data_IF_483239956566
#
_entry.id   IF_483239956566
#
_cell.length_a   1.000
_cell.length_b   1.000
_cell.length_c   1.000
_cell.angle_alpha   90.00
_cell.angle_beta   90.00
_cell.angle_gamma   90.00
#
_symmetry.space_group_name_H-M   'P 1'
#
loop_
_entity.id
_entity.type
_entity.pdbx_description
1 polymer ?
#
# COMPACT_ATOMS: atom_id res chain seq x y z
N UNK A 1 10.73 7.72 29.16
CA UNK A 1 11.55 8.50 27.76
C UNK A 1 11.25 7.45 26.27
N UNK A 2 10.39 7.55 25.47
CA UNK A 2 10.53 7.10 24.20
C UNK A 2 11.50 6.94 23.43
N UNK A 3 12.73 5.57 23.58
CA UNK A 3 13.85 5.84 22.84
C UNK A 3 13.74 5.33 21.07
N UNK A 4 14.32 6.13 20.22
CA UNK A 4 14.16 6.38 18.75
C UNK A 4 15.54 5.20 18.55
N UNK A 5 14.82 3.87 17.14
CA UNK A 5 15.89 3.54 17.38
C UNK A 5 16.07 3.52 15.57
N UNK A 6 16.81 2.73 14.78
CA UNK A 6 16.97 3.16 13.42
C UNK A 6 17.50 1.84 12.86
N UNK A 7 16.74 1.05 11.86
CA UNK A 7 17.43 0.02 11.46
C UNK A 7 17.29 0.16 9.68
N UNK A 8 18.32 -0.13 8.70
CA UNK A 8 18.07 -0.39 7.44
C UNK A 8 17.48 -1.81 7.05
N UNK A 9 16.72 -1.99 5.90
CA UNK A 9 15.89 -3.40 5.71
C UNK A 9 17.16 -4.82 5.71
N UNK A 10 16.55 -5.81 5.77
CA UNK A 10 18.13 -7.05 6.12
C UNK A 10 18.89 -6.64 7.09
N UNK A 11 19.29 -5.13 7.93
CA UNK A 11 20.64 -4.88 9.14
C UNK A 11 19.87 -5.90 10.25
N UNK A 12 20.92 -6.46 10.09
CA UNK A 12 21.02 -6.87 11.78
C UNK A 12 21.79 -6.03 12.82
N UNK A 13 21.38 -5.45 13.89
CA UNK A 13 22.12 -5.06 14.39
C UNK A 13 21.55 -5.15 16.47
N UNK A 14 22.33 -5.30 16.98
CA UNK A 14 22.37 -5.16 18.19
C UNK A 14 22.25 -4.27 19.24
N UNK A 15 20.97 -3.53 20.02
CA UNK A 15 20.25 -2.94 20.68
C UNK A 15 20.03 -2.73 22.15
N UNK A 16 20.38 -2.42 22.63
CA UNK A 16 19.58 -2.39 23.99
C UNK A 16 17.97 -1.92 24.26
N UNK A 17 17.02 -3.04 24.46
CA UNK A 17 15.83 -2.66 24.66
C UNK A 17 14.96 -3.00 25.93
N UNK A 18 13.94 -2.69 26.16
CA UNK A 18 13.68 -3.02 27.85
C UNK A 18 12.67 -4.59 26.99
N UNK A 19 12.18 -5.07 28.63
CA UNK A 19 11.66 -6.58 28.27
C UNK A 19 9.89 -6.29 27.57
N UNK A 20 9.33 -5.39 27.89
CA UNK A 20 8.34 -5.12 27.75
C UNK A 20 7.75 -4.35 26.42
N UNK A 21 9.08 -3.73 25.88
CA UNK A 21 9.29 -3.86 24.68
C UNK A 21 9.92 -4.63 23.45
N UNK A 22 10.51 -5.86 24.00
CA UNK A 22 10.52 -7.03 23.34
C UNK A 22 9.89 -7.63 23.66
N UNK A 23 8.20 -7.99 24.26
CA UNK A 23 7.60 -8.81 24.27
C UNK A 23 6.68 -8.33 23.41
N UNK A 24 6.84 -6.73 23.58
CA UNK A 24 5.56 -6.48 22.01
C UNK A 24 6.02 -6.61 20.94
N UNK A 25 7.34 -6.58 20.50
CA UNK A 25 7.33 -6.50 18.79
C UNK A 25 8.17 -8.40 18.92
N UNK A 26 7.58 -9.01 19.88
CA UNK A 26 7.85 -10.80 19.67
C UNK A 26 6.39 -11.03 19.29
N UNK A 27 5.19 -10.72 20.20
CA UNK A 27 3.89 -10.25 20.10
C UNK A 27 2.83 -9.94 18.65
N UNK A 28 3.24 -8.68 18.34
CA UNK A 28 2.56 -7.40 17.43
C UNK A 28 3.69 -7.99 16.15
N UNK A 29 4.66 -7.76 16.14
CA UNK A 29 5.20 -7.84 14.89
C UNK A 29 6.52 -8.98 14.62
N UNK A 30 6.41 -10.30 14.94
CA UNK A 30 7.13 -11.49 14.24
C UNK A 30 7.39 -11.54 13.30
N UNK A 31 6.60 -11.23 12.52
CA UNK A 31 6.48 -11.46 10.94
C UNK A 31 7.20 -10.80 10.04
N UNK A 32 7.64 -9.25 10.64
CA UNK A 32 8.15 -8.46 10.20
C UNK A 32 9.63 -7.99 10.52
N UNK A 33 9.90 -8.11 11.90
CA UNK A 33 11.30 -8.38 12.89
C UNK A 33 11.24 -9.54 13.83
N UNK A 34 12.62 -9.86 12.95
CA UNK A 34 13.36 -10.87 14.05
C UNK A 34 13.92 -10.11 15.31
N UNK A 35 13.44 -10.67 16.52
CA UNK A 35 14.27 -10.28 17.68
C UNK A 35 15.23 -11.39 18.51
N UNK A 36 16.05 -11.81 18.57
CA UNK A 36 17.21 -12.75 19.15
C UNK A 36 17.62 -11.80 20.47
N UNK A 37 17.67 -12.63 21.55
CA UNK A 37 18.59 -12.50 22.53
C UNK A 37 20.04 -12.68 22.15
N UNK A 38 21.32 -11.94 23.02
CA UNK A 38 22.49 -11.92 22.66
C UNK A 38 23.12 -12.67 23.96
N UNK A 39 24.64 -12.59 23.68
CA UNK A 39 24.89 -13.15 25.50
C UNK A 39 25.24 -11.94 26.28
N UNK A 40 24.79 -10.96 26.04
CA UNK A 40 24.96 -9.72 26.61
C UNK A 40 23.32 -9.64 27.51
N UNK A 41 23.21 -9.38 29.12
CA UNK A 41 21.79 -9.07 29.47
C UNK A 41 21.20 -7.98 29.17
N UNK A 42 19.92 -8.00 28.75
CA UNK A 42 19.19 -6.63 28.35
C UNK A 42 19.53 -6.14 26.89
N UNK A 43 20.77 -7.17 26.26
CA UNK A 43 20.69 -6.59 24.65
C UNK A 43 20.16 -7.56 23.49
N UNK A 44 19.55 -7.20 22.33
CA UNK A 44 19.15 -8.11 21.79
C UNK A 44 19.47 -7.91 20.10
N UNK A 45 19.80 -8.80 18.99
CA UNK A 45 19.69 -8.49 17.63
C UNK A 45 18.26 -8.22 17.46
N UNK A 46 18.01 -7.22 17.03
CA UNK A 46 16.64 -6.86 15.83
C UNK A 46 17.66 -6.99 14.78
N UNK A 47 16.89 -7.73 13.27
CA UNK A 47 16.60 -7.89 12.00
C UNK A 47 15.22 -7.70 11.65
N UNK A 48 15.19 -6.16 10.52
CA UNK A 48 14.36 -6.11 9.82
C UNK A 48 14.33 -6.78 8.79
N UNK A 49 12.75 -7.43 7.98
CA UNK A 49 12.67 -8.35 6.64
C UNK A 49 12.27 -7.14 6.01
N UNK A 50 12.10 -7.53 4.71
CA UNK A 50 12.00 -6.58 3.31
C UNK A 50 10.61 -5.79 3.98
N UNK A 51 10.84 -4.76 4.85
CA UNK A 51 9.64 -4.11 5.22
C UNK A 51 10.36 -2.61 5.32
N UNK A 52 9.47 -1.33 5.46
CA UNK A 52 9.86 0.12 5.68
C UNK A 52 8.37 0.95 6.26
N UNK A 53 9.37 1.38 7.06
CA UNK A 53 8.60 2.48 7.82
C UNK A 53 8.71 2.65 9.48
N UNK A 54 7.94 2.82 9.96
CA UNK A 54 7.63 3.13 11.61
C UNK A 54 6.76 2.07 12.53
N UNK A 55 7.68 1.46 13.60
CA UNK A 55 6.98 1.08 14.59
C UNK A 55 6.98 1.34 15.89
N UNK A 56 5.75 1.69 16.34
CA UNK A 56 5.45 2.59 17.85
C UNK A 56 5.23 1.53 18.87
N UNK A 57 6.38 1.42 19.67
CA UNK A 57 6.02 0.71 21.45
C UNK A 57 5.95 1.36 22.32
N UNK A 58 5.60 0.38 23.27
CA UNK A 58 5.39 1.47 24.76
C UNK A 58 6.98 2.50 25.06
N UNK A 59 7.80 1.83 24.90
CA UNK A 59 8.70 3.18 24.92
C UNK A 59 10.03 3.16 23.78
N UNK A 60 9.93 2.55 23.06
CA UNK A 60 10.25 2.46 21.07
C UNK A 60 9.81 2.88 20.43
N UNK A 61 10.14 3.46 19.64
CA UNK A 61 10.17 4.28 18.03
C UNK A 61 11.03 2.92 17.48
N UNK A 62 11.09 2.83 16.60
CA UNK A 62 11.80 1.84 15.17
C UNK A 62 11.28 1.82 14.05
N UNK A 63 12.63 2.83 13.33
CA UNK A 63 12.08 3.48 11.93
C UNK A 63 13.57 2.13 11.13
N UNK A 64 12.85 1.64 10.23
CA UNK A 64 13.17 0.54 9.27
C UNK A 64 13.36 1.43 7.80
N UNK A 65 14.47 1.93 7.51
CA UNK A 65 14.66 2.13 6.29
C UNK A 65 14.85 1.41 5.16
N UNK A 66 14.15 1.88 4.18
CA UNK A 66 14.14 1.41 2.77
C UNK A 66 15.16 1.31 1.90
N UNK A 67 16.19 0.25 1.44
CA UNK A 67 17.10 -0.35 0.28
C UNK A 67 16.78 1.19 -0.60
N UNK A 68 15.96 1.16 -1.02
CA UNK A 68 15.77 1.91 -2.34
C UNK A 68 16.07 4.14 -1.88
N UNK A 69 15.82 4.16 -0.63
CA UNK A 69 15.73 5.06 0.07
C UNK A 69 14.39 5.87 -0.12
N UNK A 70 13.47 6.49 0.97
CA UNK A 70 12.38 6.83 0.76
C UNK A 70 11.94 7.87 -0.42
N UNK A 71 12.43 8.62 -0.76
CA UNK A 71 12.31 9.24 -2.31
C UNK A 71 11.56 8.48 -3.28
N UNK A 72 12.30 7.34 -3.50
CA UNK A 72 11.95 6.47 -4.49
C UNK A 72 10.65 4.96 -4.00
N UNK A 73 10.89 5.03 -2.60
CA UNK A 73 9.56 4.58 -1.79
C UNK A 73 8.41 5.05 -2.38
N UNK A 74 8.60 6.62 -2.32
CA UNK A 74 7.03 7.92 -2.27
C UNK A 74 6.74 7.20 -3.50
N UNK A 75 7.84 7.37 -4.62
CA UNK A 75 7.39 7.20 -6.30
C UNK A 75 6.84 5.78 -6.53
N UNK A 76 7.58 4.88 -6.37
CA UNK A 76 6.41 3.51 -6.32
C UNK A 76 5.10 3.78 -5.28
N UNK A 77 4.91 4.29 -4.18
CA UNK A 77 3.58 4.23 -3.63
C UNK A 77 2.93 5.38 -4.32
N UNK A 78 3.26 6.34 -4.83
CA UNK A 78 2.85 7.48 -6.26
C UNK A 78 2.09 6.77 -6.97
N UNK A 79 3.20 6.21 -7.89
CA UNK A 79 2.52 5.02 -9.47
C UNK A 79 1.85 4.53 -8.89
N UNK A 80 1.54 3.29 -7.77
CA UNK A 80 0.69 2.55 -7.48
C UNK A 80 -0.51 3.31 -7.07
N UNK A 81 -0.78 4.03 -6.10
CA UNK A 81 -1.61 4.37 -6.00
C UNK A 81 -2.18 5.61 -6.40
N UNK A 82 -2.40 5.73 -8.00
CA UNK A 82 -3.04 7.39 -8.25
C UNK A 82 -2.09 8.56 -8.00
N UNK A 83 -1.30 8.46 -7.16
CA UNK A 83 -0.68 9.57 -6.36
C UNK A 83 0.02 10.59 -7.48
N UNK A 84 0.14 10.40 -8.37
CA UNK A 84 1.05 11.25 -9.81
C UNK A 84 0.83 12.63 -9.57
N UNK A 85 -0.58 12.93 -8.79
CA UNK A 85 -0.84 14.44 -8.57
C UNK A 85 0.05 15.18 -7.79
N UNK A 86 0.54 14.59 -6.61
CA UNK A 86 1.43 14.52 -5.82
C UNK A 86 2.51 15.33 -5.97
N UNK A 87 2.54 16.31 -5.78
CA UNK A 87 3.67 17.71 -6.12
C UNK A 87 5.31 16.81 -6.04
N UNK A 88 6.18 16.56 -6.90
CA UNK A 88 7.71 16.61 -6.55
C UNK A 88 8.00 16.96 -5.82
N UNK A 89 7.87 18.26 -5.11
CA UNK A 89 8.01 19.49 -4.54
C UNK A 89 8.54 18.92 -3.21
N UNK A 90 7.30 17.99 -2.91
CA UNK A 90 7.19 17.39 -1.61
C UNK A 90 8.02 16.34 -1.16
N UNK A 91 8.29 15.85 -2.01
CA UNK A 91 9.48 14.53 -2.09
C UNK A 91 10.49 15.52 -1.69
N UNK A 92 10.78 16.42 -1.49
CA UNK A 92 12.40 17.10 -1.57
C UNK A 92 12.33 17.87 0.04
N UNK A 93 10.91 18.08 0.49
CA UNK A 93 11.24 18.56 2.12
C UNK A 93 11.01 17.39 2.86
N UNK A 94 10.93 16.01 2.82
CA UNK A 94 11.13 14.68 3.08
C UNK A 94 12.00 14.96 3.73
N UNK A 95 12.50 15.14 4.98
CA UNK A 95 14.14 15.07 6.03
C UNK A 95 14.45 13.24 5.81
N UNK A 96 15.23 12.99 5.70
CA UNK A 96 15.15 11.61 5.28
C UNK A 96 15.24 10.53 6.44
N UNK A 97 14.32 10.82 7.15
CA UNK A 97 14.00 10.05 7.98
C UNK A 97 12.57 9.49 8.67
N UNK A 98 11.79 10.17 8.04
CA UNK A 98 10.08 9.59 8.47
C UNK A 98 8.84 9.51 6.80
N UNK A 99 8.66 8.26 6.66
CA UNK A 99 7.64 8.17 5.73
C UNK A 99 6.18 8.64 6.52
N UNK A 100 6.09 8.07 7.39
CA UNK A 100 4.59 8.50 8.17
C UNK A 100 4.47 9.94 8.33
N UNK A 101 5.53 10.46 8.53
CA UNK A 101 5.33 11.99 8.93
C UNK A 101 4.94 12.50 7.32
N UNK A 102 5.71 12.17 6.71
CA UNK A 102 5.62 12.85 5.16
C UNK A 102 4.31 12.31 4.21
N UNK A 103 4.12 11.54 4.65
CA UNK A 103 2.62 11.14 4.25
C UNK A 103 1.43 11.72 4.65
N UNK A 104 1.54 11.66 6.51
CA UNK A 104 1.00 12.65 7.11
C UNK A 104 1.00 14.34 6.80
N UNK A 105 2.14 14.77 6.34
CA UNK A 105 2.30 16.31 6.50
C UNK A 105 1.14 16.53 4.65
N UNK A 106 1.71 15.38 3.89
CA UNK A 106 1.31 15.89 2.91
C UNK A 106 -0.47 15.68 2.86
N UNK A 107 -1.10 14.69 3.78
CA UNK A 107 -2.58 14.80 3.71
C UNK A 107 -3.17 15.55 4.21
N UNK A 108 -2.32 16.39 5.47
CA UNK A 108 -2.99 17.70 6.46
C UNK A 108 -2.75 18.94 5.08
N UNK A 109 -2.14 19.09 4.48
CA UNK A 109 -2.02 20.28 3.31
C UNK A 109 -3.14 20.05 2.38
N UNK A 110 -3.07 18.78 2.02
CA UNK A 110 -4.68 18.66 0.83
C UNK A 110 -5.95 18.96 2.11
N UNK A 111 -6.03 18.42 3.19
CA UNK A 111 -7.13 18.51 3.80
C UNK A 111 -7.20 20.32 4.46
N UNK A 112 -6.54 21.11 4.64
CA UNK A 112 -6.21 22.74 4.32
C UNK A 112 -7.12 22.85 3.75
N UNK A 113 -6.37 22.43 2.04
CA UNK A 113 -7.50 23.02 1.21
C UNK A 113 -8.86 22.54 1.02
N UNK A 114 -9.11 21.50 1.23
CA UNK A 114 -10.60 20.61 1.13
C UNK A 114 -10.98 21.86 2.29
N UNK A 115 -11.09 21.90 3.23
CA UNK A 115 -11.38 22.42 4.31
C UNK A 115 -12.18 23.62 3.91
N UNK A 116 -10.94 24.64 3.44
CA UNK A 116 -11.40 26.15 3.24
C UNK A 116 -12.51 25.83 1.93
N UNK A 117 -12.32 25.48 0.97
CA UNK A 117 -13.28 25.03 -0.33
C UNK A 117 -14.72 24.68 0.33
N UNK A 118 -14.60 23.86 1.77
CA UNK A 118 -15.91 23.25 1.62
C UNK A 118 -16.11 21.37 1.64
N UNK A 119 -16.33 21.00 2.30
CA UNK A 119 -16.61 19.73 2.50
C UNK A 119 -17.92 19.01 1.10
N UNK A 120 -17.36 18.25 0.69
CA UNK A 120 -18.15 17.68 -0.18
C UNK A 120 -19.83 17.70 0.55
N UNK A 121 -21.01 18.05 -0.03
CA UNK A 121 -21.91 18.07 0.69
C UNK A 121 -23.19 17.04 -0.89
N UNK A 122 -24.18 16.04 0.05
CA UNK A 122 -24.83 15.47 -1.08
C UNK A 122 -25.97 15.12 -0.07
N UNK A 123 -27.43 14.72 -0.92
CA UNK A 123 -28.47 14.15 -0.74
C UNK A 123 -28.36 13.05 0.06
N UNK A 124 -28.72 12.74 1.16
CA UNK A 124 -28.86 11.33 1.61
C UNK A 124 -30.08 11.46 2.47
N UNK A 125 -30.66 10.31 1.87
CA UNK A 125 -32.22 9.73 2.24
C UNK A 125 -32.46 9.04 3.60
N UNK A 126 -32.84 9.66 4.52
CA UNK A 126 -33.38 9.46 5.89
C UNK A 126 -34.90 9.39 6.58
N UNK A 127 -34.97 8.47 7.69
CA UNK A 127 -36.44 7.88 7.56
C UNK A 127 -36.51 7.95 9.32
N UNK A 128 -37.53 8.84 9.76
CA UNK A 128 -37.57 9.20 11.30
C UNK A 128 -39.27 9.54 11.41
N UNK A 129 -39.29 9.29 12.67
CA UNK A 129 -40.72 10.08 13.14
C UNK A 129 -40.77 11.28 13.69
N UNK A 130 -40.98 12.15 13.01
CA UNK A 130 -41.06 13.55 13.42
C UNK A 130 -42.14 14.32 14.04
N UNK A 131 -42.46 15.08 15.17
CA UNK A 131 -43.94 16.30 15.46
C UNK A 131 -44.58 16.56 13.98
N UNK A 132 -43.72 17.28 13.00
CA UNK A 132 -44.41 17.47 12.01
C UNK A 132 -43.93 17.25 10.63
N UNK A 133 -44.44 17.16 9.64
CA UNK A 133 -44.19 16.27 8.25
C UNK A 133 -42.91 16.97 7.67
N UNK A 134 -41.84 16.25 7.39
CA UNK A 134 -40.45 16.92 6.85
C UNK A 134 -40.83 15.99 5.42
N UNK A 135 -40.19 16.17 4.16
CA UNK A 135 -40.37 15.57 2.79
C UNK A 135 -41.43 14.71 2.23
N UNK A 136 -41.42 13.68 2.88
CA UNK A 136 -43.21 13.08 2.27
C UNK A 136 -43.14 11.69 3.28
N UNK A 137 -44.86 11.72 4.01
CA UNK A 137 -45.07 10.59 4.59
C UNK A 137 -44.89 9.04 4.40
N UNK A 138 -43.86 8.43 5.13
CA UNK A 138 -43.48 7.13 4.67
C UNK A 138 -44.96 6.30 5.37
N UNK A 139 -45.55 6.33 4.98
CA UNK A 139 -47.10 5.82 4.22
C UNK A 139 -46.87 3.92 5.32
N UNK A 140 -46.43 2.99 4.88
CA UNK A 140 -45.95 1.90 5.00
C UNK A 140 -45.71 1.64 6.62
N UNK A 141 -44.51 2.20 7.09
CA UNK A 141 -44.06 2.49 8.45
C UNK A 141 -45.71 3.12 9.03
N UNK A 142 -45.75 4.38 8.85
CA UNK A 142 -47.02 5.10 9.33
C UNK A 142 -48.70 3.87 9.80
N UNK A 143 -48.81 3.32 8.55
CA UNK A 143 -49.66 1.66 9.25
C UNK A 143 -49.43 0.36 10.03
N UNK A 144 -48.04 0.79 10.31
CA UNK A 144 -47.48 -0.26 11.24
C UNK A 144 -47.59 -0.14 12.36
N UNK A 145 -48.59 1.24 12.78
CA UNK A 145 -48.03 1.89 13.97
C UNK A 145 -49.53 1.55 14.75
N UNK A 146 -49.37 1.25 16.29
CA UNK A 146 -50.78 1.12 16.72
C UNK A 146 -51.47 2.17 17.17
N UNK A 147 -52.48 2.10 17.33
CA UNK A 147 -53.28 3.80 17.43
C UNK A 147 -53.28 3.74 19.64
N UNK A 148 -52.90 4.94 19.58
CA UNK A 148 -52.77 5.11 20.80
C UNK A 148 -51.03 5.84 21.08
N UNK A 149 -50.09 5.69 20.67
CA UNK A 149 -48.64 6.37 20.93
C UNK A 149 -48.89 7.88 20.63
N UNK A 150 -47.50 8.31 20.82
CA UNK A 150 -47.33 9.59 20.78
C UNK A 150 -47.57 10.54 19.11
N UNK A 151 -48.36 11.62 18.98
CA UNK A 151 -48.67 11.82 17.73
C UNK A 151 -47.02 12.24 17.20
N UNK A 152 -46.49 11.10 16.71
CA UNK A 152 -45.37 11.61 15.44
C UNK A 152 -45.98 10.71 14.20
N UNK A 153 -45.41 11.36 13.05
CA UNK A 153 -45.51 11.37 11.72
C UNK A 153 -44.60 10.75 10.93
N UNK A 154 -43.75 9.51 10.82
CA UNK A 154 -43.16 8.37 9.87
C UNK A 154 -42.78 9.76 8.80
N UNK A 155 -41.57 10.55 8.59
CA UNK A 155 -41.16 10.71 7.88
C UNK A 155 -40.05 10.57 7.17
N UNK A 156 -40.21 10.35 5.70
CA UNK A 156 -38.33 10.20 4.91
C UNK A 156 -38.23 11.19 4.17
N UNK A 157 -37.34 12.10 4.31
CA UNK A 157 -36.51 13.35 3.66
C UNK A 157 -35.32 12.94 3.23
N UNK A 158 -35.02 13.51 2.30
CA UNK A 158 -33.31 13.91 1.75
C UNK A 158 -32.86 15.42 2.75
N UNK A 159 -31.50 14.97 3.51
CA UNK A 159 -30.74 15.51 4.11
C UNK A 159 -29.83 16.07 2.94
N UNK A 160 -29.41 17.18 2.97
CA UNK A 160 -27.79 18.12 2.28
C UNK A 160 -27.28 17.93 3.30
N UNK A 161 -26.25 16.86 3.67
CA UNK A 161 -25.50 16.63 4.57
C UNK A 161 -23.84 16.52 4.07
N UNK A 162 -22.78 17.15 4.99
CA UNK A 162 -21.33 16.46 4.70
C UNK A 162 -20.90 15.07 5.47
N UNK A 163 -21.90 14.49 5.81
CA UNK A 163 -22.19 13.45 6.55
C UNK A 163 -21.98 12.33 5.66
N UNK A 164 -21.10 12.31 4.39
CA UNK A 164 -21.13 11.29 3.42
C UNK A 164 -19.84 10.29 3.42
N UNK A 165 -19.85 9.18 3.02
CA UNK A 165 -18.94 8.13 3.38
C UNK A 165 -17.59 8.68 2.34
N UNK A 166 -17.19 9.90 1.84
CA UNK A 166 -16.30 10.26 1.06
C UNK A 166 -15.59 11.12 1.92
N UNK A 167 -16.17 11.83 3.35
CA UNK A 167 -15.60 12.83 3.94
C UNK A 167 -15.83 12.17 4.76
N UNK A 168 -16.72 11.06 5.82
CA UNK A 168 -16.66 9.89 6.96
C UNK A 168 -15.00 9.07 6.65
N UNK A 169 -14.59 8.86 5.63
CA UNK A 169 -13.20 7.75 5.47
C UNK A 169 -11.76 8.95 5.65
N UNK A 170 -12.15 10.36 5.89
CA UNK A 170 -11.01 10.99 6.13
C UNK A 170 -11.16 10.93 7.42
N UNK A 171 -12.20 11.52 8.10
CA UNK A 171 -12.16 11.52 9.50
C UNK A 171 -11.90 10.12 10.20
N UNK A 172 -12.17 9.28 9.68
CA UNK A 172 -11.67 7.78 10.26
C UNK A 172 -9.83 7.45 9.37
N UNK A 173 -9.50 8.01 8.68
CA UNK A 173 -7.99 8.08 8.67
C UNK A 173 -7.44 8.51 9.87
N UNK A 174 -7.95 10.23 9.93
CA UNK A 174 -7.67 10.91 11.18
C UNK A 174 -7.22 10.04 12.18
N UNK A 175 -8.11 9.82 12.61
CA UNK A 175 -8.39 9.13 14.20
C UNK A 175 -7.56 8.05 13.89
N UNK A 176 -7.07 6.92 12.96
CA UNK A 176 -5.88 6.65 12.72
C UNK A 176 -4.75 7.36 12.88
N UNK A 177 -4.00 8.48 12.70
CA UNK A 177 -3.12 8.68 13.17
C UNK A 177 -2.42 8.88 14.66
N UNK A 178 -1.45 8.42 14.73
CA UNK A 178 -1.03 8.28 16.45
C UNK A 178 -0.05 9.98 16.54
N UNK A 179 0.57 10.08 17.88
CA UNK A 179 1.60 11.39 17.38
C UNK A 179 2.60 11.32 16.63
N UNK A 180 3.07 12.04 15.47
CA UNK A 180 4.02 12.38 14.70
C UNK A 180 5.18 12.77 14.80
N UNK A 181 5.58 12.96 16.35
CA UNK A 181 7.07 13.19 16.90
C UNK A 181 7.28 15.00 16.55
N UNK A 182 6.68 15.51 15.84
CA UNK A 182 6.70 17.00 15.13
C UNK A 182 5.28 17.65 16.22
N UNK A 183 5.81 18.12 17.03
CA UNK A 183 4.92 19.34 17.42
C UNK A 183 3.78 20.43 16.36
N UNK A 184 4.50 20.60 15.84
CA UNK A 184 4.16 21.15 14.63
C UNK A 184 2.81 20.31 13.89
N UNK A 185 3.43 19.34 13.40
CA UNK A 185 2.27 18.59 12.61
C UNK A 185 1.31 17.92 13.35
N UNK A 186 1.89 17.96 14.54
CA UNK A 186 0.95 17.19 15.43
C UNK A 186 -0.71 18.08 15.73
N UNK A 187 -0.32 19.72 15.86
CA UNK A 187 -0.95 20.60 15.98
C UNK A 187 -1.93 20.79 14.87
N UNK A 188 -1.25 20.71 13.69
CA UNK A 188 -1.93 20.78 12.32
C UNK A 188 -3.54 19.50 12.00
N UNK A 189 -2.99 18.29 12.32
CA UNK A 189 -3.50 16.89 12.46
C UNK A 189 -4.50 17.11 13.47
N UNK A 190 -4.88 17.48 14.43
CA UNK A 190 -5.84 18.19 15.37
C UNK A 190 -6.53 19.28 15.15
N UNK A 191 -6.46 20.02 14.08
CA UNK A 191 -7.25 20.84 13.94
C UNK A 191 -7.62 20.30 12.41
N UNK A 192 -6.94 19.45 11.67
CA UNK A 192 -7.63 18.83 10.27
C UNK A 192 -8.79 18.04 11.53
N UNK A 193 -8.62 16.97 13.00
CA UNK A 193 -9.49 16.52 13.25
C UNK A 193 -10.54 16.88 14.04
N UNK A 194 -10.51 18.39 14.33
CA UNK A 194 -11.73 18.95 14.39
C UNK A 194 -12.59 19.20 13.61
N UNK A 195 -12.06 19.55 12.49
CA UNK A 195 -12.77 20.20 10.82
C UNK A 195 -13.59 18.90 11.08
N UNK A 196 -13.52 17.32 11.10
CA UNK A 196 -14.25 16.50 10.37
C UNK A 196 -14.89 15.77 11.57
N UNK A 197 -14.78 16.22 12.81
CA UNK A 197 -15.47 16.45 13.84
C UNK A 197 -17.00 15.95 14.33
N UNK A 198 -18.12 16.28 13.12
CA UNK A 198 -18.96 16.13 13.19
C UNK A 198 -19.63 15.20 12.19
N UNK A 199 -18.83 14.84 11.93
CA UNK A 199 -19.10 13.30 10.68
C UNK A 199 -19.40 11.86 11.64
N UNK A 200 -20.02 11.05 10.96
CA UNK A 200 -20.58 9.99 11.75
C UNK A 200 -19.35 8.89 11.78
N UNK A 201 -18.71 8.70 12.83
CA UNK A 201 -17.93 7.50 13.07
C UNK A 201 -18.10 6.59 12.21
N UNK A 202 -17.32 6.10 11.54
CA UNK A 202 -17.52 5.04 10.05
C UNK A 202 -16.00 4.43 10.31
N UNK A 203 -16.11 2.90 10.74
CA UNK A 203 -14.93 1.87 9.69
C UNK A 203 -14.84 1.73 8.29
N UNK A 204 -13.16 1.81 8.10
CA UNK A 204 -13.40 1.69 6.89
C UNK A 204 -11.85 0.83 6.61
N UNK A 205 -12.15 -0.13 5.69
CA UNK A 205 -10.80 -0.98 5.21
C UNK A 205 -10.42 -0.42 3.82
N UNK A 206 -9.12 -0.63 3.66
CA UNK A 206 -8.90 -0.13 2.61
C UNK A 206 -9.09 -0.28 0.80
N UNK A 207 -9.87 -1.63 0.93
CA UNK A 207 -11.26 -2.04 -0.06
C UNK A 207 -12.57 -1.36 -0.27
N UNK A 208 -12.61 -0.38 0.69
CA UNK A 208 -13.82 0.43 0.83
C UNK A 208 -13.72 1.55 0.16
N UNK A 209 -11.89 1.83 0.14
CA UNK A 209 -12.01 3.51 -0.17
C UNK A 209 -12.08 3.11 -2.10
N UNK A 210 -11.72 1.86 -2.84
CA UNK A 210 -12.02 1.26 -4.31
C UNK A 210 -13.49 1.47 -4.76
N UNK A 211 -14.61 1.51 -4.09
CA UNK A 211 -15.67 1.66 -4.58
C UNK A 211 -16.43 3.35 -4.79
N UNK A 212 -15.05 4.02 -4.66
CA UNK A 212 -15.56 5.85 -4.63
C UNK A 212 -15.11 5.75 -6.51
N UNK A 213 -16.09 6.81 -6.28
CA UNK A 213 -16.00 7.12 -8.68
C UNK A 213 -15.46 8.69 -8.34
N UNK A 214 -14.78 9.21 -8.89
CA UNK A 214 -14.28 10.93 -9.36
C UNK A 214 -14.83 11.03 -10.65
N UNK A 215 -15.28 12.11 -10.51
CA UNK A 215 -15.68 13.21 -11.79
C UNK A 215 -15.04 14.56 -11.34
N UNK A 216 -15.34 15.67 -12.47
CA UNK A 216 -14.03 16.48 -12.25
C UNK A 216 -14.22 17.57 -11.17
N UNK A 217 -15.61 17.54 -10.38
CA UNK A 217 -16.02 18.20 -9.26
C UNK A 217 -15.55 17.73 -7.96
N UNK A 218 -15.17 16.48 -7.92
CA UNK A 218 -14.45 15.82 -6.76
C UNK A 218 -12.90 15.06 -7.12
N UNK A 219 -12.47 15.78 -8.34
CA UNK A 219 -11.26 15.06 -8.68
C UNK A 219 -9.88 15.26 -7.59
N UNK A 220 -10.57 16.30 -6.57
CA UNK A 220 -9.61 16.54 -5.09
C UNK A 220 -9.43 15.34 -4.25
N UNK A 221 -10.74 14.72 -4.22
CA UNK A 221 -10.80 13.96 -3.13
C UNK A 221 -10.10 12.61 -3.69
N UNK A 222 -9.58 12.29 -4.62
CA UNK A 222 -9.06 11.17 -5.32
C UNK A 222 -7.67 11.27 -4.54
N UNK A 223 -6.89 12.05 -4.44
CA UNK A 223 -5.31 12.21 -4.54
C UNK A 223 -5.83 11.70 -2.20
N UNK A 224 -6.48 12.64 -2.08
CA UNK A 224 -6.78 12.58 -0.43
C UNK A 224 -7.13 11.17 0.10
N UNK A 225 -7.80 10.61 -1.00
CA UNK A 225 -8.27 9.37 -0.56
C UNK A 225 -7.33 8.19 -0.95
N UNK A 226 -6.23 8.22 -1.90
CA UNK A 226 -5.56 7.60 -2.53
C UNK A 226 -3.80 7.54 -1.07
N UNK A 227 -3.84 8.64 -0.51
CA UNK A 227 -3.24 8.92 0.94
C UNK A 227 -4.30 8.24 1.74
N UNK A 228 -5.11 8.13 2.40
CA UNK A 228 -6.07 7.69 2.95
C UNK A 228 -5.82 6.27 2.97
N UNK A 229 -6.02 5.89 1.83
CA UNK A 229 -5.78 4.03 1.52
C UNK A 229 -4.61 3.76 2.24
N UNK A 230 -3.26 4.43 2.01
CA UNK A 230 -2.05 3.89 1.74
C UNK A 230 -1.33 4.06 3.80
N UNK A 231 -2.19 4.82 4.31
CA UNK A 231 -1.91 5.09 5.55
C UNK A 231 -3.22 4.23 6.25
N UNK A 232 -4.26 3.28 5.52
CA UNK A 232 -4.43 2.52 5.96
C UNK A 232 -4.62 1.39 5.92
N UNK A 233 -3.81 0.95 5.06
CA UNK A 233 -2.89 -0.30 4.33
C UNK A 233 -1.38 -0.79 5.23
N UNK A 234 -1.11 0.76 5.33
CA UNK A 234 0.67 0.54 6.13
C UNK A 234 0.26 0.46 7.78
N UNK A 235 -1.09 0.31 8.19
CA UNK A 235 -1.58 0.10 9.11
C UNK A 235 -2.40 -1.59 9.41
N UNK A 236 -3.26 -1.63 8.31
CA UNK A 236 -3.53 -2.74 8.28
C UNK A 236 -2.67 -4.22 7.50
N UNK A 237 -1.38 -4.04 7.04
CA UNK A 237 -0.57 -4.65 6.18
C UNK A 237 -0.24 -5.91 6.79
N UNK A 238 -0.43 -6.42 8.51
CA UNK A 238 -1.00 -7.47 8.69
C UNK A 238 -2.14 -7.98 9.26
N UNK A 239 -3.00 -9.13 8.47
CA UNK A 239 -4.04 -9.39 9.15
C UNK A 239 -3.81 -10.68 10.17
N UNK A 240 -3.77 -9.94 11.17
CA UNK A 240 -3.59 -10.53 12.17
C UNK A 240 -4.87 -9.47 13.35
N UNK A 241 -5.48 -10.64 14.08
CA UNK A 241 -6.25 -10.00 14.78
C UNK A 241 -6.02 -9.28 15.92
N UNK A 242 -5.94 -8.04 15.67
CA UNK A 242 -5.34 -6.89 16.51
C UNK A 242 -4.84 -5.53 15.45
N UNK A 243 -5.31 -5.09 15.42
CA UNK A 243 -5.26 -3.39 14.58
C UNK A 243 -3.70 -3.25 15.35
N UNK A 244 -3.12 -2.67 14.48
CA UNK A 244 -1.34 -2.60 14.71
C UNK A 244 -1.62 -1.26 15.62
N UNK A 245 -0.39 -0.91 16.91
CA UNK A 245 -0.52 -0.19 17.97
C UNK A 245 -0.56 1.47 17.28
N UNK A 246 -1.31 2.10 17.74
CA UNK A 246 -1.52 3.07 16.97
C UNK A 246 -0.49 4.03 16.90
N UNK A 247 -0.14 4.38 15.46
CA UNK A 247 1.02 5.47 15.10
C UNK A 247 2.01 4.60 14.49
N UNK A 248 1.81 3.21 14.37
CA UNK A 248 2.85 2.02 13.54
C UNK A 248 2.27 2.92 12.16
N UNK A 249 3.18 2.58 11.06
CA UNK A 249 3.22 2.41 9.69
C UNK A 249 4.35 1.73 8.95
N UNK A 250 4.09 0.66 8.53
CA UNK A 250 4.48 -0.40 7.95
C UNK A 250 4.62 -0.92 6.15
N UNK A 251 5.05 -0.67 5.12
CA UNK A 251 4.94 -1.46 3.79
C UNK A 251 6.18 -2.39 3.83
N UNK A 252 5.11 -3.59 3.25
CA UNK A 252 5.59 -4.64 2.44
C UNK A 252 6.38 -4.31 1.27
N UNK A 253 7.55 -4.18 1.28
CA UNK A 253 8.17 -3.87 0.09
C UNK A 253 8.11 -4.59 -1.36
N UNK A 254 8.45 -6.01 -0.59
CA UNK A 254 7.94 -7.04 -1.84
C UNK A 254 6.89 -6.57 -2.60
N UNK A 255 5.56 -6.68 -1.77
CA UNK A 255 4.08 -5.83 -2.35
C UNK A 255 4.91 -5.35 -3.59
N UNK A 256 4.83 -3.99 -2.59
CA UNK A 256 5.10 -2.32 -3.24
C UNK A 256 5.76 -2.99 -4.16
N UNK A 257 7.08 -3.64 -4.25
CA UNK A 257 7.89 -3.93 -5.91
C UNK A 257 6.99 -4.55 -6.84
N UNK A 258 6.69 -5.58 -6.52
CA UNK A 258 5.71 -6.36 -7.55
C UNK A 258 4.63 -5.40 -7.92
N UNK A 259 3.53 -4.45 -6.72
CA UNK A 259 2.53 -3.71 -7.56
C UNK A 259 2.87 -2.41 -8.46
N UNK A 260 4.18 -2.13 -8.12
CA UNK A 260 4.66 -0.92 -8.92
C UNK A 260 5.11 -1.56 -10.32
N UNK A 261 5.29 -2.69 -10.70
CA UNK A 261 6.04 -2.89 -11.84
C UNK A 261 5.28 -3.13 -12.35
N UNK A 262 3.99 -4.20 -11.87
CA UNK A 262 3.09 -4.40 -12.76
C UNK A 262 2.39 -2.88 -13.16
N UNK A 263 1.78 -2.11 -12.44
CA UNK A 263 1.43 -0.57 -12.86
C UNK A 263 1.96 -0.36 -13.69
N UNK A 264 3.24 -0.25 -13.30
CA UNK A 264 4.28 0.28 -14.62
C UNK A 264 4.03 0.12 -15.74
N UNK A 265 4.17 -1.50 -15.88
CA UNK A 265 3.88 -2.12 -17.08
C UNK A 265 2.19 -2.35 -17.99
N UNK A 266 1.40 -1.98 -16.44
CA UNK A 266 -0.03 -1.70 -17.36
C UNK A 266 -0.02 -0.60 -18.14
N UNK A 267 0.37 0.33 -17.84
CA UNK A 267 0.52 1.97 -18.33
C UNK A 267 1.39 2.24 -19.18
N UNK A 268 2.55 1.19 -19.58
CA UNK A 268 3.54 1.35 -20.54
C UNK A 268 3.46 1.22 -21.71
N UNK A 269 3.05 -0.49 -21.52
CA UNK A 269 2.84 -1.38 -22.48
C UNK A 269 1.77 -0.68 -24.01
N UNK A 270 2.47 -0.98 -25.02
CA UNK A 270 2.10 -0.42 -25.99
C UNK A 270 0.86 -1.73 -26.78
N UNK A 271 -0.66 -1.42 -27.16
CA UNK A 271 -1.30 -2.25 -27.90
C UNK A 271 -0.23 -3.19 -28.97
N UNK A 272 -1.01 -4.37 -28.99
CA UNK A 272 -1.43 -5.49 -28.31
C UNK A 272 -1.25 -5.89 -27.26
N UNK A 273 0.39 -5.77 -26.45
CA UNK A 273 0.81 -6.25 -25.34
C UNK A 273 -0.47 -6.00 -24.38
N UNK A 274 -0.46 -6.70 -23.00
CA UNK A 274 -1.00 -6.25 -21.81
C UNK A 274 -0.18 -7.63 -21.12
N UNK A 275 -0.20 -6.74 -19.76
CA UNK A 275 0.41 -7.61 -18.71
C UNK A 275 -0.78 -7.54 -17.58
N UNK A 276 -0.68 -8.52 -16.71
CA UNK A 276 -1.50 -9.10 -15.96
C UNK A 276 -0.74 -9.51 -15.04
N UNK A 277 -1.41 -9.29 -13.40
CA UNK A 277 -1.47 -10.26 -12.42
C UNK A 277 -1.99 -10.98 -12.04
N UNK A 278 -1.78 -12.54 -12.13
CA UNK A 278 -2.91 -13.56 -12.05
C UNK A 278 -2.44 -14.38 -10.82
N UNK A 279 -3.53 -14.75 -9.94
CA UNK A 279 -3.29 -15.86 -9.16
C UNK A 279 -2.64 -17.20 -9.27
N UNK A 280 -3.42 -18.01 -8.03
CA UNK A 280 -2.61 -19.25 -8.07
C UNK A 280 -3.00 -20.38 -9.88
N UNK A 281 -1.58 -20.98 -9.91
CA UNK A 281 -1.37 -22.14 -10.82
C UNK A 281 -1.37 -23.33 -10.56
N UNK A 282 -1.58 -24.62 -10.99
CA UNK A 282 -0.79 -25.51 -10.90
C UNK A 282 0.26 -25.82 -11.70
N UNK A 283 1.31 -26.48 -11.30
CA UNK A 283 2.30 -26.90 -11.34
C UNK A 283 2.38 -28.85 -12.09
N UNK A 284 1.56 -29.45 -11.34
CA UNK A 284 1.09 -30.42 -11.48
C UNK A 284 -0.53 -30.71 -12.10
N UNK A 285 -0.81 -32.06 -12.51
CA UNK A 285 -2.10 -32.08 -13.12
C UNK A 285 -2.94 -32.68 -12.10
N UNK A 286 -3.23 -32.82 -11.20
CA UNK A 286 -3.44 -33.11 -9.96
C UNK A 286 -3.99 -31.90 -8.81
N UNK A 287 -3.04 -30.97 -8.71
CA UNK A 287 -3.11 -29.52 -8.49
C UNK A 287 -3.21 -29.73 -7.15
N UNK A 288 -1.49 -30.18 -6.43
CA UNK A 288 -1.04 -30.40 -5.57
C UNK A 288 -0.17 -28.97 -5.30
N UNK A 289 0.58 -28.67 -6.24
CA UNK A 289 1.74 -27.61 -6.26
C UNK A 289 1.42 -26.79 -6.85
N UNK A 290 0.90 -25.93 -5.96
CA UNK A 290 0.35 -24.32 -6.11
C UNK A 290 1.61 -23.52 -6.61
N UNK A 291 1.65 -22.69 -7.41
CA UNK A 291 2.49 -21.77 -8.29
C UNK A 291 1.80 -20.27 -8.11
N UNK A 292 2.62 -19.47 -8.30
CA UNK A 292 1.79 -17.66 -8.15
C UNK A 292 3.25 -16.90 -9.02
N UNK A 293 3.16 -16.96 -9.98
CA UNK A 293 3.73 -16.17 -11.12
C UNK A 293 2.79 -14.63 -11.06
N UNK A 294 3.69 -13.59 -10.59
CA UNK A 294 3.49 -12.40 -10.04
C UNK A 294 2.85 -11.65 -11.35
N UNK A 295 3.71 -11.78 -12.57
CA UNK A 295 3.33 -10.99 -13.23
C UNK A 295 3.43 -11.89 -14.92
N UNK A 296 1.84 -11.64 -15.97
CA UNK A 296 2.20 -13.26 -16.80
C UNK A 296 1.96 -11.28 -18.24
N UNK A 297 2.45 -11.92 -19.34
CA UNK A 297 2.77 -10.97 -20.55
C UNK A 297 1.63 -11.75 -21.42
N UNK A 298 1.13 -10.95 -22.09
CA UNK A 298 -0.17 -10.95 -22.84
C UNK A 298 0.25 -10.58 -24.43
N UNK A 299 0.29 -11.35 -25.29
CA UNK A 299 0.27 -10.69 -26.80
C UNK A 299 -0.99 -10.96 -27.28
N UNK A 300 -2.45 -9.55 -27.23
CA UNK A 300 -3.66 -9.66 -27.79
C UNK A 300 -4.55 -10.53 -26.46
N UNK A 301 -4.19 -12.31 -26.44
CA UNK A 301 -5.13 -13.41 -25.97
C UNK A 301 -3.91 -14.23 -25.26
N UNK A 302 -3.30 -14.08 -26.22
CA UNK A 302 -1.94 -15.35 -26.02
C UNK A 302 -1.27 -14.92 -25.21
N UNK A 303 -0.51 -15.94 -23.94
CA UNK A 303 0.30 -15.68 -23.00
C UNK A 303 1.84 -15.78 -23.49
N UNK A 304 2.56 -15.07 -23.37
CA UNK A 304 3.62 -15.13 -23.95
C UNK A 304 5.10 -15.67 -23.31
N UNK A 305 5.19 -14.50 -22.18
CA UNK A 305 5.65 -14.94 -21.14
C UNK A 305 5.80 -14.80 -19.44
N UNK A 306 6.20 -14.87 -18.69
CA UNK A 306 5.56 -15.20 -17.47
C UNK A 306 7.16 -14.30 -17.17
N UNK A 307 6.68 -13.16 -15.73
CA UNK A 307 7.49 -12.30 -15.07
C UNK A 307 7.32 -12.45 -13.39
N UNK A 308 8.43 -12.30 -12.51
CA UNK A 308 8.11 -12.32 -11.50
C UNK A 308 9.05 -11.96 -11.12
N UNK A 309 8.99 -11.02 -9.76
CA UNK A 309 9.65 -9.85 -9.11
C UNK A 309 10.36 -9.83 -8.05
N UNK A 310 11.64 -10.12 -7.50
CA UNK A 310 12.22 -10.10 -6.00
C UNK A 310 12.90 -9.24 -5.84
N UNK A 311 12.08 -8.61 -4.79
CA UNK A 311 13.09 -7.46 -4.29
C UNK A 311 13.80 -7.78 -2.95
N UNK A 312 15.04 -8.20 -3.54
CA UNK A 312 16.40 -9.01 -2.97
C UNK A 312 17.58 -8.28 -3.76
N UNK A 313 18.59 -7.46 -2.83
CA UNK A 313 19.74 -7.74 -3.59
C UNK A 313 20.49 -8.89 -4.15
N UNK A 314 20.06 -8.66 -5.43
CA UNK A 314 21.17 -10.27 -5.82
C UNK A 314 22.57 -9.12 -6.78
N UNK A 315 23.55 -10.15 -5.94
CA UNK A 315 25.10 -10.24 -6.10
C UNK A 315 25.79 -10.59 -7.16
N UNK A 316 25.21 -10.13 -8.19
CA UNK A 316 26.12 -11.36 -9.28
C UNK A 316 25.06 -11.67 -10.37
N UNK A 317 24.48 -12.71 -9.32
CA UNK A 317 23.59 -13.81 -9.62
C UNK A 317 22.53 -14.33 -9.20
N UNK A 318 21.34 -14.31 -10.09
CA UNK A 318 20.05 -15.06 -9.56
C UNK A 318 19.87 -16.09 -8.81
N UNK A 319 19.40 -16.32 -7.64
CA UNK A 319 19.61 -17.28 -6.87
C UNK A 319 18.97 -18.83 -7.82
N UNK A 320 20.03 -19.87 -7.63
CA UNK A 320 19.21 -21.00 -7.90
C UNK A 320 17.53 -21.32 -7.98
N UNK A 321 17.38 -21.17 -6.72
CA UNK A 321 15.85 -21.16 -6.13
C UNK A 321 15.11 -20.19 -6.94
N UNK A 322 15.68 -18.83 -7.17
CA UNK A 322 14.69 -18.16 -8.51
C UNK A 322 14.56 -18.60 -9.65
N UNK A 323 15.44 -19.50 -10.04
CA UNK A 323 16.33 -19.55 -11.22
C UNK A 323 15.19 -20.91 -11.46
N UNK A 324 15.00 -21.78 -10.45
CA UNK A 324 14.09 -22.99 -10.24
C UNK A 324 12.71 -23.23 -10.71
N UNK A 325 12.27 -22.05 -9.96
CA UNK A 325 11.05 -21.20 -9.49
C UNK A 325 10.32 -20.38 -10.72
N UNK A 326 11.31 -20.11 -11.44
CA UNK A 326 10.95 -18.88 -13.19
C UNK A 326 10.75 -20.31 -14.06
N UNK A 327 11.85 -21.54 -14.24
CA UNK A 327 11.59 -22.52 -14.84
C UNK A 327 10.51 -23.45 -14.88
N UNK A 328 9.74 -23.39 -13.39
CA UNK A 328 8.76 -24.41 -12.79
C UNK A 328 7.24 -23.12 -13.24
N UNK A 329 7.79 -21.91 -13.49
CA UNK A 329 6.21 -21.45 -14.19
C UNK A 329 6.24 -21.44 -16.07
N UNK A 330 7.83 -21.33 -16.60
CA UNK A 330 7.39 -21.81 -18.04
C UNK A 330 6.78 -23.38 -18.14
N UNK A 331 6.85 -24.30 -17.28
CA UNK A 331 6.65 -25.95 -17.42
C UNK A 331 5.28 -25.72 -17.53
N UNK A 332 4.56 -25.06 -16.07
CA UNK A 332 3.39 -24.83 -15.58
C UNK A 332 2.14 -24.11 -16.70
N UNK A 333 2.99 -22.98 -17.46
CA UNK A 333 2.03 -22.00 -17.72
C UNK A 333 2.01 -22.42 -19.54
N UNK A 334 3.19 -23.14 -19.85
CA UNK A 334 3.62 -23.76 -21.42
C UNK A 334 4.08 -22.73 -22.07
N UNK A 335 4.77 -21.57 -21.50
CA UNK A 335 5.67 -20.13 -21.98
C UNK A 335 6.90 -20.86 -22.33
N UNK A 336 7.71 -20.02 -22.97
CA UNK A 336 9.06 -19.96 -23.72
C UNK A 336 9.85 -19.44 -22.78
N UNK A 337 9.36 -18.32 -22.50
CA UNK A 337 10.53 -17.67 -21.45
C UNK A 337 10.17 -17.09 -19.66
N UNK A 338 10.47 -16.83 -19.34
CA UNK A 338 10.49 -15.75 -18.08
C UNK A 338 11.43 -15.26 -17.84
N UNK A 339 11.17 -13.94 -16.99
CA UNK A 339 11.74 -12.96 -16.31
C UNK A 339 11.91 -12.73 -15.18
N UNK A 340 12.77 -12.30 -14.24
CA UNK A 340 12.97 -12.20 -12.90
C UNK A 340 13.73 -10.48 -12.63
N UNK A 341 13.07 -10.14 -12.37
CA UNK A 341 13.02 -8.57 -12.18
C UNK A 341 13.87 -8.42 -10.07
N UNK A 342 15.02 -7.82 -10.44
CA UNK A 342 15.33 -7.42 -9.25
C UNK A 342 15.47 -5.75 -8.71
N UNK A 343 15.28 -5.50 -8.00
CA UNK A 343 15.94 -3.78 -7.31
C UNK A 343 17.12 -4.01 -7.00
N UNK A 344 18.39 -4.13 -8.00
CA UNK A 344 19.65 -4.23 -8.18
C UNK A 344 20.10 -3.31 -8.55
N UNK A 345 21.49 -2.98 -7.80
CA UNK A 345 22.57 -1.84 -8.28
C UNK A 345 23.26 -1.33 -9.30
N UNK A 346 23.67 -2.96 -9.65
CA UNK A 346 24.57 -2.98 -11.22
C UNK A 346 23.90 -2.84 -12.35
N UNK A 347 22.57 -2.86 -12.52
CA UNK A 347 21.53 -2.79 -13.81
C UNK A 347 22.15 -4.28 -15.00
N UNK A 348 22.72 -5.36 -13.91
CA UNK A 348 22.82 -6.52 -14.31
C UNK A 348 21.80 -7.25 -15.12
N UNK A 349 22.33 -7.65 -16.49
CA UNK A 349 21.25 -8.71 -17.18
C UNK A 349 21.52 -9.66 -17.43
N UNK A 350 20.95 -10.73 -17.75
CA UNK A 350 21.97 -12.24 -17.69
C UNK A 350 20.69 -12.99 -18.87
N UNK A 351 20.67 -13.62 -19.81
CA UNK A 351 19.78 -14.44 -20.87
C UNK A 351 20.86 -15.53 -20.38
N UNK A 352 19.62 -16.47 -20.02
CA UNK A 352 20.52 -18.00 -20.27
C UNK A 352 19.22 -19.16 -20.73
N UNK A 353 19.76 -20.08 -21.70
CA UNK A 353 18.83 -20.79 -22.44
C UNK A 353 19.22 -22.11 -21.78
N UNK A 354 18.27 -22.60 -21.08
CA UNK A 354 18.17 -23.80 -20.43
C UNK A 354 18.63 -24.91 -21.40
N UNK A 355 19.44 -25.97 -21.06
CA UNK A 355 19.90 -27.17 -21.58
C UNK A 355 19.45 -27.57 -22.44
N UNK A 356 17.98 -27.70 -22.32
CA UNK A 356 17.15 -28.35 -23.64
C UNK A 356 16.80 -27.67 -24.40
N UNK A 357 16.65 -26.75 -24.50
CA UNK A 357 16.60 -25.43 -25.57
C UNK A 357 15.30 -25.16 -25.56
N UNK A 358 14.27 -25.85 -24.54
CA UNK A 358 12.81 -25.51 -24.56
C UNK A 358 12.61 -23.96 -23.64
N UNK A 359 13.50 -23.72 -22.95
CA UNK A 359 13.44 -22.36 -21.90
C UNK A 359 14.34 -21.68 -22.32
N UNK A 360 13.89 -20.11 -22.30
CA UNK A 360 14.72 -18.91 -21.76
C UNK A 360 14.63 -18.33 -20.35
N UNK A 361 15.49 -17.74 -19.76
CA UNK A 361 15.18 -17.16 -18.48
C UNK A 361 15.97 -15.87 -18.60
N UNK A 362 15.69 -14.66 -18.24
CA UNK A 362 15.96 -13.40 -18.57
C UNK A 362 15.88 -13.14 -16.86
N UNK A 363 17.28 -12.57 -16.24
CA UNK A 363 17.14 -11.93 -15.13
C UNK A 363 17.81 -10.51 -15.38
N UNK A 364 16.92 -9.18 -14.90
CA UNK A 364 17.44 -8.27 -15.10
C UNK A 364 17.14 -7.36 -13.36
N UNK A 365 18.07 -6.47 -13.80
CA UNK A 365 18.22 -5.61 -12.27
C UNK A 365 17.82 -4.02 -12.63
N UNK A 366 16.63 -2.92 -11.57
CA UNK A 366 16.62 -2.04 -11.72
C UNK A 366 17.19 -1.44 -10.23
N UNK A 367 17.87 -0.32 -10.82
CA UNK A 367 18.46 0.22 -9.37
C UNK A 367 17.84 1.47 -8.75
N UNK A 368 16.60 0.93 -7.78
CA UNK A 368 16.20 2.04 -7.32
C UNK A 368 16.76 2.70 -6.18
N UNK A 369 17.91 2.99 -6.42
CA UNK A 369 17.96 3.84 -5.35
C UNK A 369 18.91 5.17 -6.41
N UNK A 370 18.62 5.16 -7.94
CA UNK A 370 18.56 6.20 -8.58
C UNK A 370 17.88 7.25 -8.64
N UNK A 371 17.88 8.43 -8.59
CA UNK A 371 17.09 9.42 -9.33
C UNK A 371 15.99 9.01 -9.89
N UNK A 372 14.22 9.41 -9.42
CA UNK A 372 13.38 8.47 -10.05
C UNK A 372 13.50 8.56 -11.53
N UNK A 373 13.80 9.66 -12.31
CA UNK A 373 13.77 9.65 -14.04
C UNK A 373 14.85 8.92 -14.22
N UNK A 374 16.09 8.14 -13.85
CA UNK A 374 16.61 7.13 -13.98
C UNK A 374 15.90 6.02 -14.11
N UNK A 375 15.28 5.96 -12.83
CA UNK A 375 14.49 4.30 -12.56
C UNK A 375 13.35 4.27 -13.86
N UNK A 376 12.61 5.33 -14.27
CA UNK A 376 12.07 4.97 -15.28
C UNK A 376 12.40 4.65 -16.87
N UNK A 377 13.70 5.22 -17.06
CA UNK A 377 14.51 5.31 -17.96
C UNK A 377 14.58 3.45 -17.87
N UNK A 378 15.24 2.91 -16.91
CA UNK A 378 15.70 1.49 -16.75
C UNK A 378 14.65 0.45 -16.69
N UNK A 379 13.20 1.47 -16.19
CA UNK A 379 12.37 0.40 -16.43
C UNK A 379 11.30 0.37 -18.00
N UNK A 380 12.05 1.81 -18.96
CA UNK A 380 11.50 1.35 -20.09
C UNK A 380 12.32 0.52 -20.94
N UNK A 381 14.01 0.27 -20.97
CA UNK A 381 14.98 -0.65 -21.45
C UNK A 381 14.47 -2.08 -20.76
N UNK A 382 13.99 -2.24 -19.84
CA UNK A 382 13.52 -3.47 -19.29
C UNK A 382 12.50 -3.80 -20.59
N UNK A 383 11.18 -3.41 -20.30
CA UNK A 383 10.27 -3.37 -21.48
C UNK A 383 10.50 -3.92 -22.67
N UNK A 384 11.70 -2.92 -23.31
CA UNK A 384 11.97 -3.26 -24.67
C UNK A 384 12.52 -4.58 -24.64
N UNK A 385 13.52 -5.26 -23.74
CA UNK A 385 13.73 -6.17 -23.71
C UNK A 385 13.19 -7.91 -23.45
N UNK A 386 11.83 -7.13 -22.21
CA UNK A 386 11.04 -8.13 -22.52
C UNK A 386 9.90 -8.61 -23.57
N UNK A 387 9.77 -7.48 -24.27
CA UNK A 387 9.23 -7.45 -25.73
C UNK A 387 9.57 -8.41 -26.68
N UNK A 388 11.27 -8.09 -26.69
CA UNK A 388 12.13 -8.83 -27.69
C UNK A 388 12.13 -10.52 -27.59
N UNK A 389 11.90 -11.14 -26.34
CA UNK A 389 11.92 -12.01 -25.43
C UNK A 389 10.89 -12.82 -25.62
N UNK A 390 9.60 -12.18 -26.11
CA UNK A 390 8.25 -12.41 -26.00
C UNK A 390 8.40 -12.69 -27.54
N UNK A 391 8.99 -12.01 -28.54
CA UNK A 391 8.71 -12.30 -30.09
C UNK A 391 9.30 -13.79 -30.42
N UNK A 392 10.34 -13.90 -29.95
CA UNK A 392 10.75 -14.98 -30.49
C UNK A 392 10.13 -16.19 -29.82
#
# INVERSE_FOLDING_TARGET
MTQTLSLREHEAREVALAEHDVSFLQEHFRRVIVVRPTTRPGRYELKAKAIAGTIVGPSLELRIRPKCGLRNLFGMLSHVHHLAKLRPELVHQAEDEDLRGLLVIILVQHLETLVRGGLRRGYVEDEARLPVLRGRLALDQQLRTMPGGTLTIACRYEDYTADLPINQVIGYTLSQIGGTGSPQLDQRVRRSKVAFARLTPRRFRPSDLEQFTYDRLNAHYEVIHGICRLILQARGAEDAPGALPMGSFLVNMNTLFQEFVATWFERNLPAPWRMRAQGAHSLDRQGWIKIFPDLLLYHDRELRLVADTKYKLCRGEASSGDLYQALAYCRALRVRGAVLLYPDVDDRHLHLVIADGANELLTDGVDLARPWAEVEEAMRRLMERLLELAKG
#
